data_IF_905087632845
#
_entry.id   IF_905087632845
#
_cell.length_a   1.000
_cell.length_b   1.000
_cell.length_c   1.000
_cell.angle_alpha   90.00
_cell.angle_beta   90.00
_cell.angle_gamma   90.00
#
_symmetry.space_group_name_H-M   'P 1'
#
loop_
_entity.id
_entity.type
_entity.pdbx_description
1 polymer ?
#
# COMPACT_ATOMS: atom_id res chain seq x y z
N UNK A 1 17.32 -4.01 -5.80
CA UNK A 1 16.29 -3.29 -6.52
C UNK A 1 15.57 -2.53 -6.72
N UNK A 2 15.98 -1.07 -7.63
CA UNK A 2 15.22 0.26 -7.19
C UNK A 2 14.07 -0.04 -8.63
N UNK A 3 12.91 0.57 -8.15
CA UNK A 3 11.68 0.73 -9.02
C UNK A 3 12.33 1.40 -10.83
N UNK A 4 11.90 0.51 -11.96
CA UNK A 4 11.71 0.95 -13.17
C UNK A 4 10.90 1.73 -13.57
N UNK A 5 9.73 1.98 -13.00
CA UNK A 5 8.62 2.87 -12.89
C UNK A 5 8.60 4.14 -12.33
N UNK A 6 7.67 5.14 -12.56
CA UNK A 6 7.89 6.24 -11.49
C UNK A 6 6.62 6.11 -11.12
N UNK A 7 6.64 6.05 -9.29
CA UNK A 7 5.22 6.21 -8.68
C UNK A 7 5.44 7.97 -8.01
N UNK A 8 3.66 8.06 -8.65
CA UNK A 8 3.41 9.39 -7.82
C UNK A 8 3.14 9.15 -6.03
N UNK A 9 3.19 10.32 -5.62
CA UNK A 9 2.85 10.03 -4.00
C UNK A 9 1.12 9.65 -3.92
N UNK A 10 0.88 8.28 -3.25
CA UNK A 10 -0.29 7.58 -3.08
C UNK A 10 -1.51 8.33 -2.15
N UNK A 11 -0.85 9.34 -1.93
CA UNK A 11 -1.89 10.35 -0.67
C UNK A 11 -1.62 11.58 -0.89
N UNK A 12 -2.40 12.80 -0.78
CA UNK A 12 -2.61 14.35 -1.03
C UNK A 12 -1.89 14.35 -0.72
N UNK A 13 -0.65 15.64 -1.10
CA UNK A 13 0.70 16.46 -0.13
C UNK A 13 0.20 17.23 0.73
N UNK A 14 -1.11 17.74 0.85
CA UNK A 14 -1.76 18.79 1.98
C UNK A 14 -1.70 18.36 2.76
N UNK A 15 -1.96 16.63 2.99
CA UNK A 15 -2.31 15.87 4.47
C UNK A 15 -1.34 14.98 4.74
N UNK A 16 -0.35 15.05 3.73
CA UNK A 16 1.07 14.33 4.36
C UNK A 16 1.72 15.28 5.48
N UNK A 17 1.79 14.52 6.60
CA UNK A 17 2.50 15.22 7.99
C UNK A 17 4.10 14.25 7.61
N UNK A 18 4.32 13.59 7.75
CA UNK A 18 5.89 12.89 7.62
C UNK A 18 6.02 10.99 6.49
N UNK A 19 7.07 11.45 5.73
CA UNK A 19 6.92 9.96 5.27
C UNK A 19 8.24 9.41 6.38
N UNK A 20 7.84 7.99 6.65
CA UNK A 20 8.49 7.25 7.43
C UNK A 20 9.02 5.57 6.73
N UNK A 21 10.26 5.81 6.92
CA UNK A 21 11.11 4.22 6.44
C UNK A 21 11.88 3.96 7.09
N UNK A 22 11.60 3.56 8.63
CA UNK A 22 12.10 3.48 9.73
C UNK A 22 11.49 2.87 10.24
N UNK A 23 10.41 2.52 10.40
CA UNK A 23 9.56 1.44 11.19
C UNK A 23 10.42 0.22 11.13
N UNK A 24 10.31 -0.45 12.95
CA UNK A 24 10.87 -1.66 12.78
C UNK A 24 10.04 -3.04 12.40
N UNK A 25 8.70 -2.17 11.70
CA UNK A 25 8.17 -3.58 10.96
C UNK A 25 8.92 -3.80 9.85
N UNK A 26 9.70 -3.03 9.28
CA UNK A 26 10.16 -2.68 7.67
C UNK A 26 11.15 -3.54 7.66
N UNK A 27 11.21 -4.90 7.38
CA UNK A 27 12.36 -5.80 7.99
C UNK A 27 11.37 -6.78 6.77
N UNK A 28 13.04 -8.00 6.53
CA UNK A 28 12.74 -8.56 5.59
C UNK A 28 12.44 -8.51 3.97
N UNK A 29 11.18 -8.94 4.30
CA UNK A 29 10.69 -8.76 2.80
C UNK A 29 9.44 -7.48 2.51
N UNK A 30 10.17 -6.62 3.67
CA UNK A 30 9.06 -5.19 3.80
C UNK A 30 10.55 -3.97 3.97
N UNK A 31 11.35 -4.39 3.61
CA UNK A 31 12.42 -3.45 3.80
C UNK A 31 12.37 -2.39 3.10
N UNK A 32 11.74 -2.30 2.15
CA UNK A 32 12.20 -1.15 1.34
C UNK A 32 10.33 -0.43 1.58
N UNK A 33 9.41 -0.68 2.21
CA UNK A 33 7.98 -0.09 2.01
C UNK A 33 8.60 1.14 3.17
N UNK A 34 7.23 1.93 2.80
CA UNK A 34 7.28 3.43 3.08
C UNK A 34 6.10 3.69 3.82
N UNK A 35 5.87 4.21 4.91
CA UNK A 35 4.97 4.72 5.79
C UNK A 35 4.79 6.18 5.30
N UNK A 36 3.24 6.56 4.90
CA UNK A 36 2.59 8.00 4.64
C UNK A 36 1.77 8.59 6.00
N UNK A 37 2.57 9.01 6.52
CA UNK A 37 1.97 9.69 7.92
C UNK A 37 1.03 10.33 7.50
N UNK A 38 -0.49 10.67 7.93
CA UNK A 38 -1.62 10.86 7.09
C UNK A 38 -2.77 10.56 7.83
N UNK A 39 -3.67 11.38 8.41
CA UNK A 39 -5.31 11.42 9.27
C UNK A 39 -5.73 10.55 8.15
N UNK A 40 -6.51 9.69 9.45
CA UNK A 40 -7.64 8.67 8.61
C UNK A 40 -8.42 9.25 7.67
N UNK A 41 -9.11 8.33 6.84
CA UNK A 41 -10.14 8.70 5.96
C UNK A 41 -9.51 9.62 4.96
N UNK A 42 -8.05 10.05 4.75
CA UNK A 42 -7.02 10.60 3.53
C UNK A 42 -7.51 9.76 2.47
N UNK A 43 -7.62 10.03 1.20
CA UNK A 43 -7.82 9.27 0.03
C UNK A 43 -6.66 8.70 -0.16
N UNK A 44 -6.30 7.63 -0.58
CA UNK A 44 -5.82 6.78 -1.48
C UNK A 44 -5.80 7.27 -2.76
N UNK A 45 -4.38 6.89 -3.47
CA UNK A 45 -4.46 7.46 -4.67
C UNK A 45 -3.62 6.09 -5.16
N UNK A 46 -3.74 5.89 -6.44
CA UNK A 46 -3.36 4.63 -7.45
C UNK A 46 -1.87 5.72 -7.92
N UNK A 47 -0.60 5.03 -7.30
CA UNK A 47 0.66 5.75 -7.43
C UNK A 47 1.13 5.71 -9.01
N UNK A 48 0.39 4.35 -9.57
CA UNK A 48 1.03 5.39 -11.12
C UNK A 48 -0.42 4.33 -12.20
N UNK A 49 -0.35 4.25 -13.32
CA UNK A 49 -1.57 3.07 -14.30
C UNK A 49 -0.96 2.08 -13.82
N UNK A 50 -1.97 0.96 -14.22
CA UNK A 50 -2.37 0.02 -13.76
C UNK A 50 -3.56 -0.81 -13.56
N UNK A 51 -3.53 -2.46 -13.22
CA UNK A 51 -4.89 -2.54 -12.88
C UNK A 51 -4.61 -3.68 -11.54
N UNK A 52 -5.69 -3.44 -11.10
CA UNK A 52 -6.33 -4.08 -9.91
C UNK A 52 -5.99 -5.51 -9.63
N UNK A 53 -5.15 -6.18 -8.69
CA UNK A 53 -5.13 -7.67 -9.16
C UNK A 53 -5.80 -8.53 -7.75
N UNK A 54 -5.42 -7.64 -6.54
CA UNK A 54 -6.44 -7.99 -5.28
C UNK A 54 -6.84 -6.93 -4.83
N UNK A 55 -7.82 -6.90 -4.03
CA UNK A 55 -8.85 -6.34 -2.76
C UNK A 55 -8.92 -7.22 -1.99
N UNK A 56 -8.41 -6.78 -0.88
CA UNK A 56 -9.09 -7.12 0.82
C UNK A 56 -9.51 -6.02 1.45
N UNK A 57 -10.73 -5.89 2.13
CA UNK A 57 -11.77 -4.82 2.43
C UNK A 57 -12.58 -5.27 3.25
N UNK A 58 -12.59 -6.51 4.53
CA UNK A 58 -14.03 -6.58 4.93
C UNK A 58 -13.29 -6.61 6.54
N UNK A 59 -12.17 -6.62 7.00
CA UNK A 59 -11.82 -6.68 7.90
C UNK A 59 -12.12 -5.30 9.03
N UNK A 60 -12.03 -5.44 9.86
CA UNK A 60 -12.98 -4.31 11.19
C UNK A 60 -11.59 -4.14 11.90
N UNK A 61 -10.72 -5.02 11.91
CA UNK A 61 -9.33 -5.88 13.19
C UNK A 61 -8.50 -5.02 12.89
N UNK A 62 -8.02 -4.34 13.85
CA UNK A 62 -6.20 -3.98 13.56
C UNK A 62 -5.91 -3.37 15.30
N UNK A 63 -4.26 -2.43 15.26
CA UNK A 63 -3.79 -2.19 16.26
C UNK A 63 -2.40 -2.76 16.66
N UNK A 64 -2.03 -2.15 17.90
CA UNK A 64 -0.35 -2.77 18.21
C UNK A 64 0.04 -3.78 18.23
N UNK A 65 -0.43 -5.28 17.86
CA UNK A 65 -0.18 -6.16 18.46
C UNK A 65 -0.19 -6.82 17.05
N UNK A 66 1.09 -7.37 16.74
CA UNK A 66 1.82 -8.13 15.67
C UNK A 66 0.65 -9.66 14.93
N UNK A 67 0.04 -10.20 15.70
CA UNK A 67 -1.31 -11.17 15.40
C UNK A 67 -1.96 -10.56 14.53
N UNK A 68 -2.14 -9.31 14.55
CA UNK A 68 -3.06 -8.32 14.11
C UNK A 68 -2.99 -7.92 11.99
N UNK A 69 -1.29 -8.80 11.50
CA UNK A 69 -1.19 -8.44 10.56
C UNK A 69 -1.51 -8.96 9.45
N UNK A 70 -2.46 -10.30 9.43
CA UNK A 70 -3.08 -11.00 8.29
C UNK A 70 -4.88 -10.54 8.71
N UNK A 71 -5.01 -9.23 9.02
CA UNK A 71 -6.09 -8.60 9.30
C UNK A 71 -5.99 -7.27 8.52
N UNK A 72 -5.28 -6.40 8.04
CA UNK A 72 -4.53 -5.83 6.73
C UNK A 72 -5.74 -5.94 5.60
N UNK A 73 -6.37 -4.86 5.38
CA UNK A 73 -7.22 -4.46 4.27
C UNK A 73 -5.98 -3.79 3.34
N UNK A 74 -6.50 -4.16 1.67
CA UNK A 74 -5.42 -3.79 1.47
C UNK A 74 -6.05 -3.52 -0.01
N UNK A 75 -5.28 -2.66 -0.95
CA UNK A 75 -5.13 -3.54 -3.10
C UNK A 75 -4.13 -3.20 -3.14
N UNK A 76 -3.49 -4.19 -3.87
CA UNK A 76 -2.92 -4.30 -5.12
C UNK A 76 -2.75 -3.93 -6.61
N UNK A 77 -1.85 -3.75 -7.06
CA UNK A 77 -2.38 -2.90 -8.78
C UNK A 77 -0.87 -3.40 -9.25
N UNK A 78 -1.00 -4.29 -10.36
CA UNK A 78 -0.02 -4.32 -11.26
C UNK A 78 0.29 -3.23 -12.37
N UNK A 79 1.61 -3.04 -12.40
CA UNK A 79 2.21 -2.04 -13.46
C UNK A 79 2.87 -2.75 -14.57
N UNK A 80 2.94 -1.80 -15.56
CA UNK A 80 4.38 -2.12 -16.36
C UNK A 80 5.78 -2.61 -15.64
N UNK A 81 6.60 -3.45 -15.93
CA UNK A 81 7.87 -3.61 -15.82
C UNK A 81 7.88 -4.87 -14.77
N UNK A 82 6.13 -5.44 -14.56
CA UNK A 82 6.14 -6.65 -13.67
C UNK A 82 6.21 -6.05 -12.29
N UNK A 83 5.99 -4.52 -12.38
CA UNK A 83 6.11 -3.94 -10.77
C UNK A 83 4.53 -4.31 -10.12
N UNK A 84 4.34 -4.07 -9.02
CA UNK A 84 3.03 -4.00 -8.05
C UNK A 84 3.21 -2.76 -7.10
N UNK A 85 2.07 -2.46 -7.02
CA UNK A 85 2.34 -1.70 -5.49
C UNK A 85 1.13 -2.52 -4.72
N UNK A 86 1.23 -1.71 -3.12
CA UNK A 86 0.15 -2.24 -2.33
C UNK A 86 0.05 -1.65 -1.35
N UNK A 87 -0.95 -1.06 -1.10
CA UNK A 87 -1.70 -0.08 0.09
C UNK A 87 -2.25 -1.04 1.24
N UNK A 88 -1.88 -0.67 2.40
CA UNK A 88 -2.30 -1.61 3.40
C UNK A 88 -3.13 -0.36 4.04
N UNK A 89 -3.13 -0.96 5.45
CA UNK A 89 -4.22 -0.45 6.48
C UNK A 89 -5.43 0.26 6.28
N UNK A 90 -5.92 0.21 4.99
CA UNK A 90 -7.13 0.81 4.63
C UNK A 90 -8.25 0.42 5.57
N UNK A 91 -9.42 1.28 5.68
CA UNK A 91 -10.40 1.39 6.33
C UNK A 91 -11.47 0.16 5.57
N UNK A 92 -12.31 -0.65 6.34
CA UNK A 92 -13.39 -1.58 5.94
C UNK A 92 -14.50 -0.74 4.83
N UNK A 93 -14.91 -1.47 3.96
CA UNK A 93 -15.70 -1.24 2.72
C UNK A 93 -15.37 0.03 2.22
N UNK A 94 -14.37 0.39 2.23
CA UNK A 94 -13.60 1.75 2.07
C UNK A 94 -13.08 1.61 0.30
N UNK A 95 -12.72 0.59 -0.24
CA UNK A 95 -12.10 0.01 -1.53
C UNK A 95 -13.07 0.79 -2.71
N UNK A 96 -12.91 1.73 -3.77
CA UNK A 96 -13.53 2.46 -4.86
C UNK A 96 -13.13 1.67 -6.67
N UNK A 97 -12.33 0.25 -6.16
CA UNK A 97 -12.31 -0.20 -7.14
C UNK A 97 -12.52 -1.86 -6.94
N UNK A 98 -12.08 -2.64 -8.01
CA UNK A 98 -12.28 -4.25 -8.03
C UNK A 98 -11.21 -4.58 -8.43
N UNK A 99 -10.82 -5.98 -8.05
CA UNK A 99 -10.03 -6.98 -9.36
C UNK A 99 -10.48 -6.84 -10.92
N UNK A 100 -9.31 -7.16 -11.13
CA UNK A 100 -9.24 -6.73 -13.15
C UNK A 100 -9.68 -5.28 -13.98
N UNK A 101 -9.91 -3.92 -12.52
CA UNK A 101 -10.51 -3.16 -13.12
C UNK A 101 -8.79 -2.58 -13.66
N UNK A 102 -8.88 -1.67 -14.48
CA UNK A 102 -7.86 -0.27 -14.97
C UNK A 102 -7.66 1.00 -14.27
N UNK A 103 -7.12 1.24 -13.46
CA UNK A 103 -6.95 2.57 -12.95
C UNK A 103 -6.05 3.19 -13.61
N UNK A 104 -6.15 4.83 -13.47
CA UNK A 104 -4.88 5.55 -13.95
C UNK A 104 -3.94 6.27 -12.54
N UNK A 105 -2.87 6.69 -12.90
CA UNK A 105 -2.09 7.63 -11.67
C UNK A 105 -3.20 8.75 -11.00
N UNK A 106 -3.05 8.57 -9.88
CA UNK A 106 -3.65 9.87 -9.21
C UNK A 106 -5.35 9.31 -9.15
N UNK A 107 -5.99 8.41 -9.53
CA UNK A 107 -7.49 8.15 -8.97
C UNK A 107 -7.44 7.06 -7.67
N UNK A 108 -8.39 8.29 -7.30
CA UNK A 108 -8.78 7.56 -5.77
C UNK A 108 -8.98 6.19 -5.82
N UNK A 109 -8.21 5.26 -5.14
CA UNK A 109 -8.99 3.52 -4.55
C UNK A 109 -9.27 3.13 -3.72
N UNK A 110 -9.63 3.63 -2.56
CA UNK A 110 -9.46 3.71 -1.31
C UNK A 110 -9.28 4.91 -0.01
N UNK A 111 -9.74 4.84 1.02
CA UNK A 111 -8.90 5.71 1.94
C UNK A 111 -8.05 5.24 3.25
N UNK A 112 -7.11 5.84 3.82
CA UNK A 112 -6.88 5.16 5.25
C UNK A 112 -7.60 4.82 6.16
N UNK A 113 -7.38 4.11 6.66
CA UNK A 113 -8.01 3.21 7.90
C UNK A 113 -6.96 2.82 9.16
N UNK A 114 -7.45 1.51 9.91
CA UNK A 114 -6.70 1.23 11.38
C UNK A 114 -6.46 0.13 11.06
N UNK A 115 -6.49 -0.72 9.79
CA UNK A 115 -6.97 -1.98 9.87
C UNK A 115 -5.65 -2.96 10.07
N UNK A 116 -5.37 -4.35 10.32
CA UNK A 116 -4.12 -5.00 10.78
C UNK A 116 -2.82 -4.15 12.12
N UNK A 117 -1.90 -4.56 11.50
CA UNK A 117 -0.80 -4.33 12.71
C UNK A 117 -0.57 -2.87 12.12
N UNK A 118 -1.09 -2.16 13.19
CA UNK A 118 -1.28 -0.11 13.53
C UNK A 118 -0.85 -0.08 14.58
N UNK A 119 0.11 1.02 14.53
CA UNK A 119 -0.36 1.78 15.93
C UNK A 119 -1.05 3.29 15.74
N UNK A 120 -0.75 3.86 14.42
CA UNK A 120 -1.20 5.37 14.32
C UNK A 120 -1.90 5.41 12.43
N UNK A 121 -2.61 6.16 12.93
CA UNK A 121 -2.85 6.58 11.47
C UNK A 121 -2.20 6.92 10.10
N UNK A 122 -1.83 6.07 8.96
CA UNK A 122 -0.45 5.87 8.07
C UNK A 122 -1.22 4.95 6.77
N UNK A 123 -1.05 5.41 5.76
CA UNK A 123 -0.86 4.56 5.13
C UNK A 123 0.90 3.42 4.46
N UNK A 124 0.58 2.51 4.51
CA UNK A 124 1.56 1.78 4.38
C UNK A 124 1.50 1.03 3.08
N UNK A 125 3.09 1.75 2.34
CA UNK A 125 3.13 1.58 0.84
C UNK A 125 4.15 0.74 0.62
N UNK A 126 4.12 -0.43 -0.80
CA UNK A 126 5.41 -0.69 -1.07
C UNK A 126 5.01 -0.92 -2.47
N UNK A 127 6.21 -1.05 -2.85
CA UNK A 127 6.16 -1.50 -4.33
C UNK A 127 7.02 -2.97 -4.56
N UNK A 128 6.91 -4.22 -5.41
CA UNK A 128 7.42 -5.06 -5.40
C UNK A 128 7.26 -6.27 -6.29
N UNK A 129 8.13 -6.82 -6.57
CA UNK A 129 7.99 -8.11 -7.64
C UNK A 129 7.54 -9.15 -7.05
N UNK A 130 6.40 -10.03 -7.59
CA UNK A 130 6.62 -11.34 -7.27
C UNK A 130 7.72 -12.19 -7.39
N UNK A 131 7.73 -12.79 -6.56
CA UNK A 131 8.57 -14.05 -7.01
C UNK A 131 8.25 -15.41 -6.57
N UNK A 132 7.10 -15.83 -6.46
CA UNK A 132 6.09 -16.96 -6.37
C UNK A 132 4.51 -16.75 -6.25
N UNK A 133 4.09 -17.44 -5.47
CA UNK A 133 2.45 -18.05 -5.92
C UNK A 133 1.64 -16.47 -5.22
N UNK A 134 1.90 -16.76 -3.67
CA UNK A 134 1.29 -15.85 -3.08
C UNK A 134 1.55 -14.44 -2.52
N UNK A 135 0.79 -13.65 -2.74
CA UNK A 135 1.28 -12.45 -3.00
C UNK A 135 1.44 -11.86 -1.23
N UNK A 136 0.93 -12.71 -0.12
CA UNK A 136 1.24 -12.61 1.57
C UNK A 136 2.88 -12.85 1.63
N UNK A 137 3.21 -13.82 0.67
CA UNK A 137 4.22 -14.00 1.41
C UNK A 137 5.58 -13.94 0.66
N UNK A 138 5.19 -14.40 -0.93
CA UNK A 138 6.00 -14.50 -1.89
C UNK A 138 5.98 -13.16 -3.15
N UNK A 139 7.05 -12.42 -2.29
CA UNK A 139 7.17 -11.39 -2.61
C UNK A 139 8.50 -10.25 -2.43
N UNK A 140 9.43 -9.78 -3.25
CA UNK A 140 10.42 -9.06 -2.48
C UNK A 140 9.96 -7.47 -2.59
N UNK A 141 9.94 -6.64 -1.71
CA UNK A 141 10.11 -4.98 -2.06
C UNK A 141 11.03 -4.19 -2.61
N UNK A 142 10.49 -3.63 -3.32
CA UNK A 142 12.20 -2.64 -4.18
C UNK A 142 11.76 -1.53 -3.90
N UNK A 143 13.29 -1.15 -3.96
CA UNK A 143 13.63 0.50 -3.26
C UNK A 143 12.85 1.48 -4.33
N UNK A 144 11.95 2.63 -3.78
CA UNK A 144 11.63 3.87 -4.52
C UNK A 144 12.57 4.72 -4.28
N UNK A 145 13.11 5.12 -5.26
CA UNK A 145 14.06 6.49 -5.91
C UNK A 145 13.72 7.80 -5.49
N UNK A 146 12.55 7.94 -5.09
CA UNK A 146 11.65 9.15 -4.41
C UNK A 146 10.26 8.86 -5.63
N UNK A 147 9.24 9.73 -4.81
CA UNK A 147 7.79 10.10 -5.34
C UNK A 147 7.84 11.34 -6.44
N UNK A 148 7.33 11.26 -7.82
CA UNK A 148 6.99 12.36 -8.83
C UNK A 148 5.62 12.63 -8.50
#
# INVERSE_FOLDING_TARGET
MSTKNKYRMPVPQNLLQRIDRTSPAHIGNLRNAVDFIVPPDTPVLAAADGTVTYVKDDSNVGGPDPSYWNYSNFIAIMHQNREHTRYDHLGRNNAKVRVGQQVRAGQEISKVGMTGYTYIPHLHFQVFVFTGYNIWTDFDTIDINGFT
#
